data_IF_201611103358
#
_entry.id   IF_201611103358
#
_cell.length_a   1.000
_cell.length_b   1.000
_cell.length_c   1.000
_cell.angle_alpha   90.00
_cell.angle_beta   90.00
_cell.angle_gamma   90.00
#
_symmetry.space_group_name_H-M   'P 1'
#
loop_
_entity.id
_entity.type
_entity.pdbx_description
1 polymer ?
#
# COMPACT_ATOMS: atom_id res chain seq x y z
N UNK A 1 -47.91 14.62 25.92
CA UNK A 1 -48.04 13.19 25.12
C UNK A 1 -47.32 13.43 24.18
N UNK A 2 -48.01 13.81 22.94
CA UNK A 2 -47.52 13.98 21.81
C UNK A 2 -46.21 14.67 21.36
N UNK A 3 -45.86 15.78 22.30
CA UNK A 3 -44.78 16.27 21.84
C UNK A 3 -43.75 15.67 22.43
N UNK A 4 -43.53 14.34 23.40
CA UNK A 4 -42.68 13.47 24.72
C UNK A 4 -42.30 12.59 23.26
N UNK A 5 -43.46 12.00 22.33
CA UNK A 5 -42.93 10.96 21.80
C UNK A 5 -42.69 11.12 20.57
N UNK A 6 -42.62 12.39 19.93
CA UNK A 6 -42.24 12.73 18.51
C UNK A 6 -40.58 13.22 18.93
N UNK A 7 -40.54 14.22 20.41
CA UNK A 7 -38.66 14.22 20.79
C UNK A 7 -38.13 12.80 20.77
N UNK A 8 -38.48 12.05 21.40
CA UNK A 8 -38.39 10.58 21.52
C UNK A 8 -38.11 9.90 20.03
N UNK A 9 -38.95 10.04 19.21
CA UNK A 9 -38.57 9.43 17.92
C UNK A 9 -37.51 9.78 16.88
N UNK A 10 -37.21 11.45 16.75
CA UNK A 10 -36.53 11.92 16.77
C UNK A 10 -35.35 11.82 17.39
N UNK A 11 -34.87 11.57 18.50
CA UNK A 11 -34.13 11.07 18.96
C UNK A 11 -33.52 9.84 18.58
N UNK A 12 -34.24 8.58 18.81
CA UNK A 12 -34.07 7.30 18.20
C UNK A 12 -33.84 7.45 16.48
N UNK A 13 -34.07 8.18 15.61
CA UNK A 13 -33.93 8.34 14.19
C UNK A 13 -32.53 8.68 14.64
N UNK A 14 -32.09 9.84 14.74
CA UNK A 14 -30.70 10.44 15.25
C UNK A 14 -29.83 9.49 15.22
N UNK A 15 -30.07 9.10 16.56
CA UNK A 15 -29.08 7.56 16.93
C UNK A 15 -28.72 6.47 16.22
N UNK A 16 -30.10 6.31 15.34
CA UNK A 16 -29.93 5.09 14.16
C UNK A 16 -29.08 5.49 13.04
N UNK A 17 -29.33 7.21 12.96
CA UNK A 17 -28.38 7.52 11.64
C UNK A 17 -26.93 7.84 12.19
N UNK A 18 -26.99 7.89 13.47
CA UNK A 18 -25.40 8.03 13.65
C UNK A 18 -25.12 6.64 13.40
N UNK A 19 -25.41 5.32 14.27
CA UNK A 19 -24.90 4.15 14.26
C UNK A 19 -24.52 4.29 12.76
N UNK A 20 -25.61 3.79 11.89
CA UNK A 20 -25.18 3.74 10.29
C UNK A 20 -23.59 4.67 9.82
N UNK A 21 -23.37 5.71 10.12
CA UNK A 21 -21.98 6.41 9.80
C UNK A 21 -21.00 5.64 10.62
N UNK A 22 -21.01 5.59 11.67
CA UNK A 22 -19.78 5.03 12.40
C UNK A 22 -19.84 3.39 12.00
N UNK A 23 -20.88 2.77 11.36
CA UNK A 23 -19.87 1.76 10.77
C UNK A 23 -19.68 2.06 9.55
N UNK A 24 -20.13 3.24 8.94
CA UNK A 24 -19.33 3.23 7.37
C UNK A 24 -18.35 4.06 7.63
N UNK A 25 -18.03 4.86 8.55
CA UNK A 25 -16.58 5.26 8.72
C UNK A 25 -15.67 4.11 9.28
N UNK A 26 -16.23 3.04 9.90
CA UNK A 26 -15.00 1.76 10.53
C UNK A 26 -14.63 1.12 9.41
N UNK A 27 -15.67 0.67 8.32
CA UNK A 27 -15.57 0.00 7.35
C UNK A 27 -14.42 0.66 6.31
N UNK A 28 -14.64 1.71 6.16
CA UNK A 28 -13.36 2.69 5.22
C UNK A 28 -12.21 2.99 6.03
N UNK A 29 -12.04 3.21 7.56
CA UNK A 29 -10.39 2.89 7.56
C UNK A 29 -10.17 1.80 8.09
N UNK A 30 -10.62 0.51 7.56
CA UNK A 30 -10.75 -0.81 7.94
C UNK A 30 -9.92 -1.28 6.65
N UNK A 31 -10.45 -0.41 5.41
CA UNK A 31 -10.18 -0.60 3.83
C UNK A 31 -8.66 -0.01 3.52
N UNK A 32 -8.72 1.34 4.25
CA UNK A 32 -7.75 2.12 4.53
C UNK A 32 -5.91 1.68 4.78
N UNK A 33 -6.64 0.90 6.33
CA UNK A 33 -5.08 0.12 6.53
C UNK A 33 -4.87 -1.21 5.68
N UNK A 34 -5.88 -1.61 4.99
CA UNK A 34 -5.25 -3.05 4.38
C UNK A 34 -4.37 -2.08 3.51
N UNK A 35 -5.12 -1.09 2.63
CA UNK A 35 -4.38 0.04 1.34
C UNK A 35 -3.13 0.69 1.85
N UNK A 36 -2.87 1.15 2.37
CA UNK A 36 -1.84 1.45 3.27
C UNK A 36 -0.64 0.14 3.26
N UNK A 37 -1.14 -0.68 3.85
CA UNK A 37 -0.12 -1.74 3.99
C UNK A 37 0.07 -2.51 2.70
N UNK A 38 -0.36 -1.99 1.91
CA UNK A 38 -0.19 -3.14 0.34
C UNK A 38 0.89 -1.60 -0.52
N UNK A 39 0.70 -0.74 -0.47
CA UNK A 39 1.53 0.86 -0.72
C UNK A 39 2.63 0.41 -0.13
N UNK A 40 2.85 0.44 1.52
CA UNK A 40 4.09 0.56 2.24
C UNK A 40 4.73 -1.10 1.50
N UNK A 41 4.01 -2.19 1.17
CA UNK A 41 4.64 -3.21 0.84
C UNK A 41 5.17 -3.19 -0.73
N UNK A 42 4.56 -2.27 -1.25
CA UNK A 42 4.69 -2.09 -2.89
C UNK A 42 6.40 -1.09 -2.53
N UNK A 43 6.11 -0.22 -1.85
CA UNK A 43 7.19 0.82 -1.73
C UNK A 43 8.48 0.58 -1.21
N UNK A 44 8.56 -0.89 -0.32
CA UNK A 44 9.94 -1.81 0.21
C UNK A 44 9.93 -2.94 -0.92
N UNK A 45 9.50 -3.47 -1.93
CA UNK A 45 9.22 -4.32 -3.06
C UNK A 45 10.08 -3.47 -4.20
N UNK A 46 9.71 -2.45 -4.67
CA UNK A 46 10.28 -1.34 -5.42
C UNK A 46 11.57 -0.90 -5.23
N UNK A 47 12.18 -0.58 -3.62
CA UNK A 47 13.19 0.21 -3.74
C UNK A 47 14.11 -1.39 -3.35
N UNK A 48 13.79 -2.48 -2.65
CA UNK A 48 14.45 -3.85 -2.75
C UNK A 48 14.90 -4.16 -4.71
N UNK A 49 13.51 -4.18 -5.71
CA UNK A 49 14.40 -4.03 -6.74
C UNK A 49 15.26 -3.47 -7.25
N UNK A 50 15.12 -2.00 -6.96
CA UNK A 50 16.10 -1.15 -7.33
C UNK A 50 17.44 -1.05 -6.77
N UNK A 51 17.85 -1.72 -5.70
CA UNK A 51 18.38 -1.75 -5.18
C UNK A 51 19.47 -3.43 -5.80
N UNK A 52 18.68 -4.44 -6.29
CA UNK A 52 19.01 -5.42 -6.66
C UNK A 52 19.29 -5.03 -8.00
N UNK A 53 19.09 -4.00 -8.62
CA UNK A 53 18.99 -3.93 -10.11
C UNK A 53 20.48 -3.17 -10.16
N UNK A 54 20.98 -1.97 -9.11
CA UNK A 54 22.08 -1.35 -9.17
C UNK A 54 23.18 -2.46 -8.77
N UNK A 55 23.06 -3.68 -7.72
CA UNK A 55 23.72 -4.71 -7.35
C UNK A 55 24.44 -5.15 -8.56
N UNK A 56 23.15 -5.84 -9.52
CA UNK A 56 23.75 -6.27 -10.69
C UNK A 56 24.38 -5.53 -11.98
N UNK A 57 24.45 -4.54 -12.12
CA UNK A 57 25.31 -3.48 -12.61
C UNK A 57 26.80 -3.69 -11.61
N UNK A 58 27.04 -2.95 -10.64
CA UNK A 58 27.91 -3.32 -10.28
C UNK A 58 29.10 -4.39 -9.88
N UNK A 59 28.23 -5.43 -10.29
CA UNK A 59 28.75 -7.13 -10.36
C UNK A 59 29.51 -7.01 -11.85
N UNK A 60 28.67 -6.61 -12.23
CA UNK A 60 29.01 -7.06 -13.99
C UNK A 60 30.38 -5.92 -14.06
N UNK A 61 30.19 -4.45 -13.29
CA UNK A 61 31.49 -3.67 -13.60
C UNK A 61 32.73 -4.59 -13.16
N UNK A 62 32.53 -4.93 -11.98
CA UNK A 62 33.57 -5.71 -11.32
C UNK A 62 34.25 -6.85 -12.22
N UNK A 63 33.47 -7.70 -12.59
CA UNK A 63 33.88 -9.25 -13.60
C UNK A 63 34.38 -8.50 -14.46
N UNK A 64 34.23 -7.38 -15.59
CA UNK A 64 34.87 -6.88 -16.41
C UNK A 64 35.61 -6.13 -16.07
N UNK A 65 36.40 -5.83 -15.11
CA UNK A 65 37.41 -5.28 -14.65
C UNK A 65 38.46 -5.80 -13.95
N UNK A 66 37.70 -7.40 -13.92
CA UNK A 66 38.65 -8.81 -13.21
C UNK A 66 38.94 -9.73 -14.44
N UNK A 67 38.75 -8.81 -16.24
CA UNK A 67 39.42 -9.57 -17.04
C UNK A 67 37.95 -10.68 -17.81
N UNK A 68 36.86 -10.84 -16.92
CA UNK A 68 35.55 -11.56 -17.43
C UNK A 68 35.24 -10.55 -19.06
N UNK A 69 34.66 -11.64 -19.83
CA UNK A 69 34.44 -11.14 -20.83
C UNK A 69 32.78 -10.45 -20.92
N UNK A 70 32.45 -9.91 -21.74
CA UNK A 70 31.26 -9.10 -21.34
C UNK A 70 29.76 -10.59 -22.13
N UNK A 71 30.66 -11.18 -23.01
CA UNK A 71 29.86 -12.35 -23.41
C UNK A 71 29.15 -13.36 -22.72
N UNK A 72 29.96 -13.43 -21.51
CA UNK A 72 30.05 -14.43 -20.45
C UNK A 72 29.15 -14.16 -19.49
N UNK A 73 28.86 -13.12 -19.11
CA UNK A 73 27.96 -12.28 -18.06
C UNK A 73 26.40 -12.24 -18.77
N UNK A 74 25.89 -12.53 -17.35
CA UNK A 74 24.20 -12.77 -17.43
C UNK A 74 23.76 -11.42 -17.38
N UNK A 75 22.52 -11.18 -18.47
CA UNK A 75 21.87 -10.22 -18.81
C UNK A 75 21.51 -9.66 -17.59
N UNK A 76 21.61 -8.17 -17.91
CA UNK A 76 21.01 -7.26 -16.57
C UNK A 76 19.77 -6.32 -17.05
N UNK A 77 18.83 -7.02 -15.49
CA UNK A 77 17.32 -6.09 -15.65
C UNK A 77 17.42 -5.01 -16.73
N UNK A 78 16.80 -5.01 -17.89
CA UNK A 78 16.07 -3.59 -19.02
C UNK A 78 16.03 -2.39 -18.05
N UNK A 79 16.06 -1.41 -18.36
CA UNK A 79 14.66 -1.06 -18.06
C UNK A 79 13.91 -0.81 -18.67
N UNK A 80 12.87 -1.12 -18.14
CA UNK A 80 11.40 -0.91 -18.89
C UNK A 80 10.65 0.93 -18.97
#
# INVERSE_FOLDING_TARGET
MNTALVGLICSAVTLVIKAIIDLCIDRYKKAQEIQEARDDLEADLRTQAFLWKEHAYAVRVAAVQAGVKVEDLPSVPKED
#
